data_IF_783572265489
#
_entry.id   IF_783572265489
#
_cell.length_a   1.000
_cell.length_b   1.000
_cell.length_c   1.000
_cell.angle_alpha   90.00
_cell.angle_beta   90.00
_cell.angle_gamma   90.00
#
_symmetry.space_group_name_H-M   'P 1'
#
loop_
_entity.id
_entity.type
_entity.pdbx_description
1 polymer ?
#
# COMPACT_ATOMS: atom_id res chain seq x y z
N UNK A 1 1.09 -16.66 5.60
CA UNK A 1 -0.42 -16.17 4.58
C UNK A 1 -0.85 -17.23 3.92
N UNK A 2 -1.16 -18.73 4.81
CA UNK A 2 -1.64 -20.41 4.19
C UNK A 2 -2.72 -20.21 3.91
N UNK A 3 -3.77 -19.29 4.89
CA UNK A 3 -4.99 -19.33 4.27
C UNK A 3 -5.98 -18.32 2.98
N UNK A 4 -4.55 -17.34 2.17
CA UNK A 4 -5.01 -17.06 1.21
C UNK A 4 -5.19 -17.87 -0.02
N UNK A 5 -5.59 -18.72 -0.54
CA UNK A 5 -5.23 -20.00 -1.65
C UNK A 5 -6.42 -19.71 -2.88
N UNK A 6 -7.47 -18.42 -2.89
CA UNK A 6 -7.78 -18.08 -4.20
C UNK A 6 -7.04 -17.62 -5.02
N UNK A 7 -7.85 -18.70 -6.48
CA UNK A 7 -7.32 -18.64 -8.17
C UNK A 7 -8.23 -18.04 -8.56
N UNK A 8 -8.29 -17.03 -9.35
CA UNK A 8 -9.82 -16.48 -10.35
C UNK A 8 -9.06 -16.17 -11.65
N UNK A 9 -8.75 -16.76 -12.66
CA UNK A 9 -8.44 -16.70 -14.13
C UNK A 9 -9.01 -15.78 -14.74
N UNK A 10 -8.76 -14.80 -15.52
CA UNK A 10 -9.80 -13.77 -16.16
C UNK A 10 -9.48 -13.78 -17.79
N UNK A 11 -10.42 -14.43 -18.42
CA UNK A 11 -10.38 -14.72 -20.34
C UNK A 11 -10.24 -13.19 -20.93
N UNK A 12 -11.09 -12.53 -20.75
CA UNK A 12 -11.13 -11.18 -21.33
C UNK A 12 -9.73 -10.29 -21.37
N UNK A 13 -8.95 -10.53 -19.84
CA UNK A 13 -7.87 -9.48 -19.90
C UNK A 13 -6.49 -10.27 -19.79
N UNK A 14 -6.86 -11.94 -20.05
CA UNK A 14 -5.48 -12.65 -19.98
C UNK A 14 -4.82 -12.65 -18.46
N UNK A 15 -5.60 -11.92 -17.57
CA UNK A 15 -4.89 -12.24 -16.32
C UNK A 15 -4.81 -13.12 -14.94
N UNK A 16 -4.58 -13.41 -14.26
CA UNK A 16 -5.04 -14.46 -13.19
C UNK A 16 -4.64 -13.55 -11.46
N UNK A 17 -5.59 -13.83 -11.05
CA UNK A 17 -5.49 -13.11 -9.24
C UNK A 17 -5.19 -14.28 -8.43
N UNK A 18 -3.80 -14.18 -7.77
CA UNK A 18 -3.23 -15.39 -7.00
C UNK A 18 -3.52 -14.80 -5.49
N UNK A 19 -4.08 -16.09 -4.26
CA UNK A 19 -3.87 -15.76 -3.41
C UNK A 19 -2.25 -15.78 -2.79
N UNK A 20 -1.76 -15.06 -1.73
CA UNK A 20 -0.35 -14.69 -1.53
C UNK A 20 -0.01 -16.08 -0.45
N UNK A 21 -0.90 -17.01 -0.22
CA UNK A 21 -0.51 -17.96 0.47
C UNK A 21 -0.29 -19.69 -0.51
N UNK A 22 -0.85 -19.39 -2.05
CA UNK A 22 -0.30 -20.17 -2.99
C UNK A 22 0.90 -20.54 -2.90
N UNK A 23 0.94 -22.08 -2.88
CA UNK A 23 2.78 -22.81 -4.20
C UNK A 23 2.57 -22.68 -5.36
N UNK A 24 3.27 -22.25 -6.01
CA UNK A 24 3.16 -22.59 -7.70
C UNK A 24 2.57 -23.76 -8.41
N UNK A 25 3.18 -24.54 -7.60
CA UNK A 25 2.18 -25.82 -8.01
C UNK A 25 0.47 -25.82 -7.81
N UNK A 26 0.47 -25.20 -6.72
CA UNK A 26 -1.30 -25.05 -6.95
C UNK A 26 -1.62 -24.07 -8.73
N UNK A 27 -0.95 -23.48 -8.49
CA UNK A 27 -1.22 -22.52 -9.48
C UNK A 27 -1.46 -23.33 -10.93
N UNK A 28 -0.09 -23.81 -11.15
CA UNK A 28 -0.18 -24.45 -12.56
C UNK A 28 -1.04 -25.80 -12.54
N UNK A 29 -1.22 -26.46 -11.37
CA UNK A 29 -2.36 -27.25 -11.42
C UNK A 29 -3.61 -26.88 -11.76
N UNK A 30 -3.90 -25.23 -11.01
CA UNK A 30 -5.47 -25.09 -11.62
C UNK A 30 -5.63 -24.14 -13.05
N UNK A 31 -3.89 -23.73 -13.91
CA UNK A 31 -4.29 -23.48 -15.11
C UNK A 31 -4.26 -24.07 -16.51
N UNK A 32 -3.72 -25.28 -16.11
CA UNK A 32 -3.26 -26.53 -16.81
C UNK A 32 -4.23 -26.63 -17.17
N UNK A 33 -5.28 -26.95 -17.16
CA UNK A 33 -6.81 -27.37 -17.55
C UNK A 33 -7.36 -26.21 -18.38
N UNK A 34 -6.81 -24.98 -18.52
CA UNK A 34 -7.50 -23.69 -18.69
C UNK A 34 -6.37 -23.45 -20.15
N UNK A 35 -5.46 -24.20 -20.34
CA UNK A 35 -4.08 -24.02 -21.81
C UNK A 35 -3.92 -22.95 -21.35
N UNK A 36 -3.35 -22.08 -20.72
CA UNK A 36 -2.50 -20.93 -19.91
C UNK A 36 -1.50 -21.23 -19.39
N UNK A 37 -0.29 -20.55 -18.86
CA UNK A 37 0.26 -20.57 -17.93
C UNK A 37 0.26 -19.02 -17.65
N UNK A 38 1.60 -18.61 -16.68
CA UNK A 38 2.36 -17.50 -15.93
C UNK A 38 3.89 -17.63 -15.70
N UNK A 39 4.56 -16.37 -15.89
CA UNK A 39 6.00 -16.38 -15.46
C UNK A 39 6.02 -16.30 -13.87
N UNK A 40 5.86 -17.68 -13.42
CA UNK A 40 6.29 -18.11 -12.14
C UNK A 40 7.13 -18.61 -11.99
N UNK A 41 7.31 -19.26 -10.10
CA UNK A 41 8.43 -20.12 -9.96
C UNK A 41 8.60 -21.59 -10.68
N UNK A 42 9.80 -21.77 -11.14
CA UNK A 42 10.22 -23.20 -11.25
C UNK A 42 9.67 -24.25 -10.77
N UNK A 43 10.20 -23.95 -9.43
CA UNK A 43 10.12 -25.18 -8.30
C UNK A 43 8.63 -24.91 -7.51
N UNK A 44 7.61 -26.48 -7.57
CA UNK A 44 6.24 -26.38 -6.91
C UNK A 44 6.11 -26.20 -5.76
N UNK A 45 6.94 -26.26 -5.07
CA UNK A 45 6.99 -25.98 -3.23
C UNK A 45 7.44 -24.43 -3.18
N UNK A 46 7.98 -23.62 -4.25
CA UNK A 46 7.91 -22.47 -3.74
C UNK A 46 7.05 -21.53 -3.72
N UNK A 47 6.53 -20.50 -2.41
CA UNK A 47 5.65 -19.60 -2.22
C UNK A 47 5.30 -18.64 -2.96
N UNK A 48 4.28 -18.19 -3.86
CA UNK A 48 3.58 -17.13 -4.53
C UNK A 48 4.18 -15.97 -4.85
N UNK A 49 4.15 -15.60 -3.15
CA UNK A 49 4.04 -13.91 -2.85
C UNK A 49 5.47 -14.02 -2.30
N UNK A 50 6.52 -15.03 -1.96
CA UNK A 50 7.69 -14.56 -1.79
C UNK A 50 8.24 -14.56 -2.72
N UNK A 51 8.08 -15.14 -3.86
CA UNK A 51 8.77 -15.67 -5.27
C UNK A 51 8.55 -14.20 -5.96
N UNK A 52 7.51 -13.45 -5.89
CA UNK A 52 7.00 -12.52 -6.67
C UNK A 52 7.47 -11.35 -6.26
N UNK A 53 7.68 -10.79 -4.89
CA UNK A 53 8.41 -9.74 -4.25
C UNK A 53 9.88 -9.39 -4.00
N UNK A 54 10.70 -10.94 -4.45
CA UNK A 54 12.07 -11.06 -4.58
C UNK A 54 11.82 -10.95 -6.29
N UNK A 55 11.16 -10.90 -6.59
CA UNK A 55 11.37 -10.93 -8.50
C UNK A 55 11.00 -11.77 -9.24
N UNK A 56 12.06 -13.34 -8.90
CA UNK A 56 11.36 -14.29 -9.16
C UNK A 56 11.80 -15.12 -10.68
N UNK A 57 12.57 -16.09 -10.65
CA UNK A 57 12.99 -16.47 -12.04
C UNK A 57 12.32 -17.50 -12.53
N UNK A 58 11.88 -17.15 -13.87
CA UNK A 58 10.67 -18.27 -14.46
C UNK A 58 11.39 -19.12 -16.13
N UNK A 59 10.50 -20.05 -16.26
CA UNK A 59 11.02 -20.71 -17.34
C UNK A 59 11.20 -20.12 -19.07
N UNK A 60 10.09 -18.93 -18.30
CA UNK A 60 9.45 -17.90 -19.43
C UNK A 60 10.11 -16.90 -19.09
N UNK A 61 11.39 -16.49 -18.11
CA UNK A 61 11.99 -15.12 -17.96
C UNK A 61 12.47 -14.50 -19.12
N UNK A 62 13.61 -15.54 -19.93
CA UNK A 62 14.09 -15.21 -21.10
C UNK A 62 12.87 -14.33 -22.43
N UNK A 63 11.66 -14.44 -22.51
CA UNK A 63 10.55 -13.75 -22.91
C UNK A 63 10.23 -13.26 -22.03
N UNK A 64 9.40 -12.74 -21.11
CA UNK A 64 8.62 -12.26 -20.55
C UNK A 64 9.39 -11.69 -19.52
N UNK A 65 10.72 -11.65 -18.92
CA UNK A 65 11.05 -10.74 -17.56
C UNK A 65 10.75 -12.18 -16.46
N UNK A 66 11.19 -11.33 -15.16
CA UNK A 66 10.87 -11.74 -14.26
C UNK A 66 9.13 -12.13 -13.39
N UNK A 67 8.93 -12.51 -12.26
CA UNK A 67 7.22 -12.85 -12.40
C UNK A 67 6.89 -11.84 -11.75
N UNK A 68 7.79 -10.71 -11.13
CA UNK A 68 7.98 -9.13 -10.65
C UNK A 68 7.16 -8.47 -11.84
N UNK A 69 7.86 -8.22 -12.91
CA UNK A 69 7.85 -7.72 -14.35
C UNK A 69 6.24 -8.13 -14.87
N UNK A 70 5.89 -9.11 -14.55
CA UNK A 70 4.40 -9.43 -15.10
C UNK A 70 3.25 -9.29 -13.48
N UNK A 71 3.79 -8.85 -12.57
CA UNK A 71 2.29 -8.20 -11.52
C UNK A 71 2.02 -6.92 -11.89
N UNK A 72 0.34 -7.20 -12.22
CA UNK A 72 -0.13 -5.80 -12.52
C UNK A 72 -0.87 -4.94 -11.18
N UNK A 73 -1.24 -5.69 -10.38
CA UNK A 73 -1.88 -5.04 -9.02
C UNK A 73 -1.19 -5.86 -7.84
N UNK A 74 -1.09 -5.35 -7.00
CA UNK A 74 -1.32 -6.18 -5.25
C UNK A 74 -2.17 -5.64 -4.78
N UNK A 75 -3.60 -6.97 -4.21
CA UNK A 75 -4.41 -6.49 -2.87
C UNK A 75 -3.94 -6.66 -1.99
N UNK A 76 -3.42 -5.48 -0.92
CA UNK A 76 -2.62 -5.45 0.00
C UNK A 76 -3.58 -4.65 1.33
N UNK A 77 -3.95 -6.06 2.39
CA UNK A 77 -4.56 -5.08 3.43
C UNK A 77 -3.47 -4.59 4.35
N UNK A 78 -3.05 -3.38 3.99
CA UNK A 78 -2.22 -2.56 5.08
C UNK A 78 -3.23 -1.66 6.15
N UNK A 79 -2.59 -0.98 7.09
CA UNK A 79 -3.21 -0.26 8.25
C UNK A 79 -3.64 1.51 7.87
N UNK A 80 -2.46 1.24 6.96
CA UNK A 80 -2.38 2.26 5.90
C UNK A 80 -3.58 2.10 4.47
N UNK A 81 -4.60 2.61 4.07
CA UNK A 81 -5.28 2.55 3.20
C UNK A 81 -4.97 3.27 2.18
N UNK A 82 -4.08 1.93 0.91
CA UNK A 82 -3.67 1.99 -0.15
C UNK A 82 -4.84 2.40 -1.36
N UNK A 83 -4.69 4.10 -1.51
CA UNK A 83 -5.39 4.09 -3.12
C UNK A 83 -5.06 3.12 -4.01
N UNK A 84 -6.03 3.17 -4.94
CA UNK A 84 -5.56 1.77 -5.95
C UNK A 84 -4.93 3.07 -6.85
N UNK A 85 -4.08 2.15 -7.49
CA UNK A 85 -2.93 2.42 -8.49
C UNK A 85 -3.15 3.94 -9.21
N UNK A 86 -4.22 3.97 -9.99
CA UNK A 86 -4.83 5.04 -10.66
C UNK A 86 -4.16 6.76 -10.03
N UNK A 87 -4.00 7.07 -8.99
CA UNK A 87 -3.54 8.34 -8.37
C UNK A 87 -2.41 8.25 -7.10
N UNK A 88 -1.04 7.88 -7.72
CA UNK A 88 -0.11 8.08 -6.88
C UNK A 88 -0.03 8.98 -6.33
N UNK A 89 -0.51 9.20 -4.90
CA UNK A 89 -0.37 10.48 -3.99
C UNK A 89 1.42 10.64 -4.22
N UNK A 90 1.79 11.62 -4.85
CA UNK A 90 3.21 12.39 -4.79
C UNK A 90 3.07 13.28 -3.90
N UNK A 91 3.36 13.20 -2.39
CA UNK A 91 2.98 13.98 -1.64
C UNK A 91 4.60 15.15 -1.60
N UNK A 92 3.75 16.25 -1.68
CA UNK A 92 4.77 17.54 -1.52
C UNK A 92 4.61 16.99 0.24
N UNK A 93 5.68 17.21 0.08
CA UNK A 93 6.77 17.40 1.79
C UNK A 93 6.95 18.99 1.72
N UNK A 94 6.91 19.79 2.82
CA UNK A 94 6.93 21.05 3.00
C UNK A 94 8.30 20.75 4.25
N UNK A 95 9.36 20.87 4.57
CA UNK A 95 10.66 20.42 5.19
C UNK A 95 10.96 22.01 5.88
N UNK A 96 10.80 22.19 6.98
CA UNK A 96 11.54 23.27 8.24
C UNK A 96 12.16 22.57 8.96
N UNK A 97 13.57 22.96 9.72
CA UNK A 97 14.17 22.92 10.51
C UNK A 97 14.73 23.75 11.68
N UNK A 98 14.75 24.09 12.74
CA UNK A 98 15.15 24.90 13.65
C UNK A 98 15.89 24.36 14.62
N UNK A 99 16.45 25.08 15.76
CA UNK A 99 17.36 24.88 16.58
C UNK A 99 16.91 24.78 18.12
N UNK A 100 15.85 26.30 18.34
CA UNK A 100 15.25 26.20 19.52
C UNK A 100 14.34 25.54 19.92
N UNK A 101 13.97 24.57 20.53
CA UNK A 101 12.15 24.30 21.04
C UNK A 101 11.29 25.62 21.31
N UNK A 102 12.09 26.95 21.86
CA UNK A 102 11.69 28.12 22.07
C UNK A 102 10.99 28.55 20.81
N UNK A 103 10.79 28.12 19.72
CA UNK A 103 11.25 28.83 17.75
C UNK A 103 9.39 27.79 17.71
N UNK A 104 9.41 25.90 18.25
CA UNK A 104 8.33 25.11 18.12
C UNK A 104 6.96 25.35 17.39
N UNK A 105 6.19 26.32 17.76
CA UNK A 105 5.23 26.93 17.52
C UNK A 105 5.14 27.99 16.08
N UNK A 106 6.72 28.90 16.39
CA UNK A 106 6.36 29.50 15.25
C UNK A 106 6.49 28.45 13.90
N UNK A 107 7.60 27.54 13.73
CA UNK A 107 7.95 27.04 12.30
C UNK A 107 5.96 25.93 12.24
N UNK A 108 5.63 25.52 13.22
CA UNK A 108 4.80 24.60 13.46
C UNK A 108 3.73 25.41 12.50
N UNK A 109 3.11 26.50 13.06
CA UNK A 109 2.12 27.42 12.87
C UNK A 109 2.97 28.01 11.69
N UNK A 110 3.56 28.24 11.25
CA UNK A 110 4.42 28.57 9.76
C UNK A 110 4.02 27.29 8.58
N UNK A 111 4.22 26.10 9.38
CA UNK A 111 4.21 24.83 8.20
C UNK A 111 2.34 24.90 8.32
N UNK A 112 1.43 24.74 9.34
CA UNK A 112 0.20 24.43 9.17
C UNK A 112 -0.46 25.86 7.79
N UNK A 113 0.18 26.90 8.21
CA UNK A 113 -0.28 28.00 7.06
C UNK A 113 -0.21 27.71 5.44
N UNK A 114 1.60 27.19 5.80
CA UNK A 114 1.88 26.97 4.08
C UNK A 114 0.98 25.80 3.18
N UNK A 115 1.19 24.79 4.01
CA UNK A 115 0.41 24.07 3.37
C UNK A 115 -1.53 23.75 2.98
N UNK A 116 -1.90 25.26 4.32
CA UNK A 116 -3.49 24.98 4.13
C UNK A 116 -3.41 26.02 2.52
N UNK A 117 -2.45 27.17 2.62
CA UNK A 117 -2.46 27.67 1.65
C UNK A 117 -2.35 27.33 0.50
N UNK A 118 -1.33 26.05 0.28
CA UNK A 118 -1.11 25.29 -1.33
C UNK A 118 -2.35 24.39 -1.29
N UNK A 119 -3.06 23.89 -0.69
CA UNK A 119 -4.20 23.03 -0.71
C UNK A 119 -5.22 24.03 -1.11
N UNK A 120 -5.67 25.62 -0.97
CA UNK A 120 -6.42 26.12 -0.98
C UNK A 120 -6.12 26.45 -2.96
N UNK A 121 -4.84 27.18 -3.20
CA UNK A 121 -4.68 26.85 -4.44
C UNK A 121 -4.77 25.87 -5.51
N UNK A 122 -4.61 24.61 -4.98
CA UNK A 122 -4.63 23.37 -5.60
C UNK A 122 -5.78 23.42 -5.59
N UNK A 123 -6.99 23.36 -4.73
CA UNK A 123 -8.54 23.30 -4.72
C UNK A 123 -9.09 24.65 -5.65
N UNK A 124 -8.67 25.72 -5.82
CA UNK A 124 -8.81 26.67 -6.73
C UNK A 124 -8.57 26.20 -8.19
N UNK A 125 -7.59 25.69 -8.34
CA UNK A 125 -7.15 24.88 -9.84
C UNK A 125 -7.95 23.94 -10.14
N UNK A 126 -8.96 23.19 -9.47
CA UNK A 126 -9.80 22.18 -9.62
C UNK A 126 -8.69 21.30 -9.41
N UNK A 127 -7.71 20.95 -8.34
CA UNK A 127 -6.83 19.66 -8.31
C UNK A 127 -7.67 19.09 -6.89
N UNK A 128 -7.57 17.61 -7.43
CA UNK A 128 -8.31 16.89 -6.07
C UNK A 128 -7.50 16.50 -4.88
N UNK A 129 -7.35 17.19 -4.33
CA UNK A 129 -6.84 17.73 -2.79
C UNK A 129 -7.10 17.58 -1.29
N UNK A 130 -8.42 17.52 -1.53
CA UNK A 130 -9.59 17.76 -0.47
C UNK A 130 -9.58 16.96 0.57
N UNK A 131 -8.64 15.53 0.34
CA UNK A 131 -8.26 14.91 1.71
C UNK A 131 -9.99 13.56 1.28
N UNK A 132 -10.44 13.54 0.90
CA UNK A 132 -12.01 13.05 0.48
C UNK A 132 -10.94 11.46 -0.21
N UNK A 133 -10.27 11.75 -1.06
CA UNK A 133 -9.33 10.38 -1.74
C UNK A 133 -7.95 10.73 -1.33
N UNK A 134 -7.17 11.51 -0.88
CA UNK A 134 -6.36 11.29 -0.35
C UNK A 134 -5.75 11.13 0.86
N UNK A 135 -5.68 10.03 1.34
CA UNK A 135 -5.25 9.25 2.64
C UNK A 135 -3.77 10.26 3.04
N UNK A 136 -3.61 10.80 4.29
CA UNK A 136 -1.89 11.18 4.40
C UNK A 136 -1.16 10.19 4.77
N UNK A 137 -0.13 9.99 4.27
CA UNK A 137 1.07 9.38 4.72
C UNK A 137 1.68 9.22 5.88
N UNK A 138 1.37 8.27 7.19
CA UNK A 138 1.50 8.70 8.30
C UNK A 138 3.21 9.29 8.15
N UNK A 139 4.25 8.98 7.49
CA UNK A 139 5.18 9.74 7.97
C UNK A 139 5.63 11.00 7.50
N UNK A 140 4.51 11.68 6.56
CA UNK A 140 4.23 13.03 6.18
C UNK A 140 3.06 13.78 6.90
N UNK A 141 2.35 12.96 7.68
CA UNK A 141 1.78 14.12 8.89
C UNK A 141 2.09 14.77 9.75
N UNK A 142 1.72 15.64 10.50
CA UNK A 142 1.77 16.45 11.76
C UNK A 142 1.62 16.21 12.88
N UNK A 143 2.48 16.16 13.65
CA UNK A 143 2.36 15.14 15.13
C UNK A 143 0.45 15.39 15.89
N UNK A 144 -0.05 16.36 15.72
CA UNK A 144 -1.58 16.85 15.57
C UNK A 144 -2.83 16.27 14.94
N UNK A 145 -1.96 15.80 13.45
CA UNK A 145 -2.87 15.15 12.29
C UNK A 145 -4.26 14.30 13.00
N UNK A 146 -5.43 14.46 12.67
CA UNK A 146 -6.29 13.34 13.06
C UNK A 146 -5.91 12.03 12.26
N UNK A 147 -6.33 11.07 12.83
CA UNK A 147 -6.12 9.58 12.19
C UNK A 147 -6.86 9.43 11.26
N UNK A 148 -8.16 9.94 11.19
CA UNK A 148 -9.21 9.87 10.21
C UNK A 148 -8.61 10.30 8.52
N UNK A 149 -7.78 11.27 8.82
CA UNK A 149 -7.39 11.60 7.97
C UNK A 149 -6.01 10.71 7.39
N UNK A 150 -5.16 9.92 8.30
CA UNK A 150 -3.95 9.16 8.13
C UNK A 150 -4.38 7.59 7.82
N UNK A 151 -5.56 7.05 8.46
CA UNK A 151 -5.99 5.66 8.24
C UNK A 151 -7.68 5.79 7.55
N UNK A 152 -8.51 6.54 8.02
CA UNK A 152 -9.69 6.68 7.11
C UNK A 152 -10.65 5.28 7.70
N UNK A 153 -11.35 4.82 6.79
CA UNK A 153 -12.16 3.64 7.76
C UNK A 153 -11.72 2.60 8.84
N UNK A 154 -10.14 2.65 8.71
CA UNK A 154 -9.65 1.46 9.44
C UNK A 154 -9.25 1.98 11.15
N UNK A 155 -9.39 3.31 10.97
CA UNK A 155 -9.52 3.40 12.66
C UNK A 155 -10.07 3.33 12.96
N UNK A 156 -11.68 2.85 13.33
CA UNK A 156 -11.78 1.95 14.27
C UNK A 156 -11.10 0.40 14.69
N UNK A 157 -10.72 -0.09 13.85
CA UNK A 157 -10.31 -1.53 12.91
C UNK A 157 -8.85 -1.17 14.35
N UNK A 158 -7.75 -0.02 14.11
CA UNK A 158 -6.58 -0.08 14.14
C UNK A 158 -6.75 0.67 16.36
N UNK A 159 -8.34 1.05 16.43
CA UNK A 159 -7.99 1.56 17.86
C UNK A 159 -8.33 -0.14 18.58
N UNK A 160 -9.34 -1.17 18.24
CA UNK A 160 -9.29 -2.37 18.69
C UNK A 160 -8.42 -3.03 18.56
N UNK A 161 -7.18 -2.99 17.71
CA UNK A 161 -6.27 -4.08 17.77
C UNK A 161 -5.17 -3.56 18.98
N UNK A 162 -5.21 -2.05 19.12
CA UNK A 162 -4.08 -1.43 19.83
C UNK A 162 -5.37 -1.76 21.25
N UNK A 163 -6.07 -1.84 21.66
CA UNK A 163 -6.94 -2.06 23.10
C UNK A 163 -6.60 -3.66 23.49
N UNK A 164 -6.85 -4.33 22.24
CA UNK A 164 -6.06 -5.90 22.57
C UNK A 164 -4.64 -6.00 23.01
N UNK A 165 -3.84 -5.75 22.10
CA UNK A 165 -2.21 -6.04 21.86
C UNK A 165 -1.36 -4.69 22.54
N UNK A 166 -1.99 -3.61 22.80
CA UNK A 166 -0.92 -2.83 23.24
C UNK A 166 -2.16 -1.55 24.17
N UNK A 167 -2.76 -2.16 25.92
CA UNK A 167 -3.35 -1.41 26.41
C UNK A 167 -2.55 -0.49 26.97
N UNK A 168 -1.38 -0.83 27.04
CA UNK A 168 -0.45 0.31 27.77
C UNK A 168 0.22 1.53 27.09
N UNK A 169 -0.24 1.73 25.78
CA UNK A 169 0.21 2.38 24.80
C UNK A 169 1.66 2.75 25.02
N UNK A 170 2.36 1.53 24.39
CA UNK A 170 3.87 1.48 24.59
C UNK A 170 4.52 1.18 23.14
N UNK A 171 3.63 1.60 22.01
CA UNK A 171 3.80 1.13 20.61
C UNK A 171 3.96 2.84 20.28
N UNK A 172 2.92 3.40 20.72
CA UNK A 172 2.89 5.05 20.50
C UNK A 172 2.37 4.93 18.80
N UNK A 173 2.15 4.19 18.05
CA UNK A 173 2.19 4.87 16.49
C UNK A 173 0.93 3.63 15.84
N UNK A 174 0.07 3.28 16.63
CA UNK A 174 -1.23 2.25 16.45
C UNK A 174 -2.27 3.28 17.12
N UNK A 175 -2.72 4.57 16.55
CA UNK A 175 -4.23 5.09 16.75
C UNK A 175 -4.27 5.19 18.45
#
# INVERSE_FOLDING_TARGET
MSRFRQITYHPTSQTVELGAGLLWGDVYQALDPLGVTVVGGRISSVGVAGLILGGGYSWKSNQYGLSIDNAIEYEVSGAYPHVPSSTPPLPMIIQFSWALPSDDNVFIDGLKSATQAIQQAALANGQDVDGSKEILYPNAALADTPLEQMYGKNVPKLRRIRQEWDPNNIMCLSG
#
